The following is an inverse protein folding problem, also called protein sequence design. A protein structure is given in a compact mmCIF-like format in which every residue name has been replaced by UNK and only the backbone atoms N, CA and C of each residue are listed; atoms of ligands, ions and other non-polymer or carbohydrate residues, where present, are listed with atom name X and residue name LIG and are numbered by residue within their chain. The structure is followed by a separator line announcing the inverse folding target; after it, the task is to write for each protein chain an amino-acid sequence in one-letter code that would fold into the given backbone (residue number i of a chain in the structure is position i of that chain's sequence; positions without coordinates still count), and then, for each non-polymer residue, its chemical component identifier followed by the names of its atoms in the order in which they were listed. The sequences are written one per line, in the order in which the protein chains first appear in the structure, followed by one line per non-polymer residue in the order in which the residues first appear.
data_IF_559231405311
#
_entry.id   IF_559231405311
#
_cell.length_a   1.000
_cell.length_b   1.000
_cell.length_c   1.000
_cell.angle_alpha   90.00
_cell.angle_beta   90.00
_cell.angle_gamma   90.00
#
_symmetry.space_group_name_H-M   'P 1'
#
loop_
_entity.id
_entity.type
_entity.pdbx_description
1 polymer ?
#
# COMPACT_ATOMS: atom_id res chain seq x y z
N UNK A 1 7.63 -35.13 54.91
CA UNK A 1 6.63 -35.74 55.62
C UNK A 1 5.31 -35.08 55.66
N UNK A 2 4.25 -35.98 55.10
CA UNK A 2 3.19 -36.03 55.14
C UNK A 2 2.63 -35.80 53.99
N UNK A 3 2.51 -37.00 52.92
CA UNK A 3 1.48 -37.19 52.01
C UNK A 3 -0.03 -37.29 52.73
N UNK A 4 -0.77 -36.81 51.81
CA UNK A 4 -2.21 -36.97 51.76
C UNK A 4 -2.79 -37.49 50.58
N UNK A 5 -3.36 -38.29 50.63
CA UNK A 5 -4.14 -39.39 50.01
C UNK A 5 -5.41 -39.23 48.87
N UNK A 6 -5.82 -39.19 47.79
CA UNK A 6 -6.88 -38.65 47.43
C UNK A 6 -7.65 -39.95 46.99
N UNK A 7 -8.94 -40.21 47.56
CA UNK A 7 -9.78 -41.43 47.10
C UNK A 7 -10.32 -41.19 45.89
N UNK A 8 -10.40 -42.06 44.92
CA UNK A 8 -11.38 -41.79 43.97
C UNK A 8 -12.98 -42.43 44.58
N UNK A 9 -13.22 -41.63 43.56
CA UNK A 9 -15.51 -42.08 43.88
C UNK A 9 -15.84 -41.72 42.32
N UNK A 10 -15.99 -43.32 42.49
CA UNK A 10 -16.51 -43.68 40.95
C UNK A 10 -17.91 -43.42 41.14
N UNK A 11 -18.22 -42.79 40.49
CA UNK A 11 -19.70 -41.85 40.02
C UNK A 11 -20.49 -42.76 38.79
N UNK A 12 -21.44 -44.41 39.25
CA UNK A 12 -22.26 -44.56 38.23
C UNK A 12 -23.19 -44.06 37.24
N UNK A 13 -22.93 -42.89 36.03
CA UNK A 13 -24.26 -42.16 35.32
C UNK A 13 -24.75 -43.35 34.31
N UNK A 14 -25.80 -43.17 34.71
CA UNK A 14 -26.80 -44.50 33.62
C UNK A 14 -26.80 -43.88 32.23
N UNK A 15 -26.37 -44.10 31.41
CA UNK A 15 -26.60 -43.91 30.13
C UNK A 15 -28.05 -44.69 29.66
N UNK A 16 -28.92 -43.44 29.35
CA UNK A 16 -30.03 -43.39 28.53
C UNK A 16 -30.10 -43.36 27.04
N UNK A 17 -29.87 -44.52 26.80
CA UNK A 17 -30.07 -44.39 25.24
C UNK A 17 -31.15 -44.06 24.81
N UNK A 18 -31.09 -42.59 24.08
CA UNK A 18 -32.10 -42.11 23.40
C UNK A 18 -31.57 -42.34 22.21
N UNK A 19 -32.12 -43.57 21.23
CA UNK A 19 -32.38 -44.03 19.81
C UNK A 19 -32.84 -42.87 19.11
N UNK A 20 -32.09 -41.75 18.97
CA UNK A 20 -32.26 -40.95 17.73
C UNK A 20 -32.22 -41.29 16.16
N UNK A 21 -33.31 -41.90 15.71
CA UNK A 21 -33.37 -42.50 14.52
C UNK A 21 -32.93 -40.54 13.29
N UNK A 22 -31.21 -40.98 13.65
CA UNK A 22 -30.90 -40.19 12.35
C UNK A 22 -31.47 -40.53 11.14
N UNK A 23 -32.62 -39.69 10.61
CA UNK A 23 -32.98 -40.14 9.21
C UNK A 23 -31.33 -39.61 8.46
N UNK A 24 -30.74 -40.37 7.51
CA UNK A 24 -29.83 -40.23 6.42
C UNK A 24 -30.46 -39.95 5.75
N UNK A 25 -31.17 -38.13 5.37
CA UNK A 25 -30.83 -37.46 3.95
C UNK A 25 -29.89 -37.54 2.90
N UNK A 26 -29.10 -38.99 2.74
CA UNK A 26 -28.58 -38.41 1.85
C UNK A 26 -29.08 -38.06 0.49
N UNK A 27 -28.46 -37.04 0.31
CA UNK A 27 -28.77 -36.09 -0.66
C UNK A 27 -28.11 -37.19 -1.57
N UNK A 28 -29.09 -37.65 -2.24
CA UNK A 28 -28.75 -38.22 -3.71
C UNK A 28 -28.43 -37.16 -4.83
N UNK A 29 -26.52 -36.74 -4.70
CA UNK A 29 -26.42 -35.52 -5.50
C UNK A 29 -26.34 -36.45 -6.67
N UNK A 30 -27.12 -35.80 -7.95
CA UNK A 30 -27.01 -36.78 -9.14
C UNK A 30 -25.79 -37.18 -9.94
N UNK A 31 -25.33 -37.60 -10.17
CA UNK A 31 -24.02 -38.00 -11.08
C UNK A 31 -24.08 -36.58 -12.14
N UNK A 32 -24.82 -36.51 -12.55
CA UNK A 32 -24.53 -35.23 -13.21
C UNK A 32 -24.17 -34.08 -12.24
N UNK A 33 -24.40 -33.95 -11.95
CA UNK A 33 -23.98 -32.40 -10.69
C UNK A 33 -22.98 -32.85 -10.32
N UNK A 34 -22.32 -33.94 -9.92
CA UNK A 34 -20.93 -34.16 -9.52
C UNK A 34 -19.95 -34.47 -10.50
N UNK A 35 -20.30 -34.46 -11.97
CA UNK A 35 -19.86 -34.70 -13.21
C UNK A 35 -19.46 -32.93 -13.60
N UNK A 36 -20.59 -32.50 -13.35
CA UNK A 36 -20.47 -31.12 -13.83
C UNK A 36 -19.52 -30.00 -12.82
N UNK A 37 -19.32 -30.06 -11.28
CA UNK A 37 -19.04 -29.91 -10.63
C UNK A 37 -17.21 -30.15 -11.14
N UNK A 38 -16.80 -31.61 -11.08
CA UNK A 38 -15.62 -31.44 -11.28
C UNK A 38 -15.04 -31.17 -12.62
N UNK A 39 -16.14 -31.16 -14.08
CA UNK A 39 -15.68 -30.27 -15.17
C UNK A 39 -15.00 -28.81 -14.89
N UNK A 40 -16.16 -28.29 -14.10
CA UNK A 40 -15.72 -26.67 -13.44
C UNK A 40 -14.62 -27.03 -12.87
N UNK A 41 -14.18 -27.40 -12.03
CA UNK A 41 -13.10 -27.59 -11.20
C UNK A 41 -11.88 -27.60 -11.81
N UNK A 42 -11.60 -28.53 -13.13
CA UNK A 42 -11.28 -28.86 -14.10
C UNK A 42 -10.66 -27.76 -14.80
N UNK A 43 -11.69 -27.06 -15.17
CA UNK A 43 -11.87 -25.38 -16.14
C UNK A 43 -10.52 -24.78 -15.11
N UNK A 44 -10.87 -24.56 -14.24
CA UNK A 44 -10.54 -23.46 -13.10
C UNK A 44 -9.69 -23.81 -12.81
N UNK A 45 -8.12 -25.23 -12.74
CA UNK A 45 -6.80 -25.32 -12.66
C UNK A 45 -6.66 -25.11 -14.08
N UNK A 46 -7.08 -25.54 -15.16
CA UNK A 46 -6.61 -25.28 -16.61
C UNK A 46 -6.52 -24.00 -16.43
N UNK A 47 -7.74 -22.72 -16.13
CA UNK A 47 -7.62 -21.11 -16.58
C UNK A 47 -5.94 -20.79 -15.45
N UNK A 48 -5.89 -21.23 -14.14
CA UNK A 48 -5.25 -20.77 -13.03
C UNK A 48 -3.76 -20.87 -13.83
N UNK A 49 -3.47 -22.25 -14.65
CA UNK A 49 -1.94 -22.85 -15.01
C UNK A 49 -1.45 -22.01 -16.14
N UNK A 50 -3.10 -21.36 -17.09
CA UNK A 50 -2.62 -20.54 -18.04
C UNK A 50 -2.34 -19.26 -17.98
N UNK A 51 -3.02 -18.58 -16.18
CA UNK A 51 -2.44 -17.13 -16.23
C UNK A 51 -1.14 -17.56 -15.60
N UNK A 52 -0.76 -18.71 -14.58
CA UNK A 52 0.76 -18.36 -13.81
C UNK A 52 1.58 -18.83 -15.26
N UNK A 53 1.16 -19.29 -16.28
CA UNK A 53 2.22 -19.48 -17.64
C UNK A 53 2.66 -18.24 -18.32
N UNK A 54 1.26 -17.66 -18.30
CA UNK A 54 0.96 -15.96 -19.06
C UNK A 54 2.11 -14.92 -17.92
N UNK A 55 1.99 -14.96 -16.95
CA UNK A 55 2.76 -14.03 -15.86
C UNK A 55 3.97 -14.53 -15.57
N UNK A 56 4.49 -15.47 -15.88
CA UNK A 56 5.82 -16.12 -16.35
C UNK A 56 6.78 -15.53 -17.05
N UNK A 57 5.83 -15.50 -18.52
CA UNK A 57 6.39 -15.67 -19.60
C UNK A 57 6.79 -13.84 -19.37
N UNK A 58 5.62 -13.07 -19.03
CA UNK A 58 5.64 -11.44 -18.51
C UNK A 58 7.12 -11.10 -17.84
N UNK A 59 6.93 -11.74 -16.62
CA UNK A 59 8.11 -11.40 -15.80
C UNK A 59 9.42 -11.42 -16.75
N UNK A 60 9.72 -13.09 -17.35
CA UNK A 60 10.89 -13.23 -18.51
C UNK A 60 10.88 -12.06 -19.45
N UNK A 61 10.01 -11.39 -19.40
CA UNK A 61 10.20 -10.41 -20.58
C UNK A 61 10.99 -9.13 -20.33
N UNK A 62 9.79 -8.66 -19.28
CA UNK A 62 10.23 -7.60 -18.61
C UNK A 62 11.59 -7.48 -17.59
N UNK A 63 12.43 -9.13 -17.33
CA UNK A 63 13.67 -8.87 -16.94
C UNK A 63 14.52 -8.49 -17.80
N UNK A 64 14.17 -9.30 -18.88
CA UNK A 64 15.36 -9.22 -20.13
C UNK A 64 15.01 -7.55 -20.54
N UNK A 65 14.34 -7.07 -21.09
CA UNK A 65 14.15 -5.45 -20.76
C UNK A 65 14.97 -4.68 -19.94
N UNK A 66 15.02 -4.97 -18.59
CA UNK A 66 15.88 -4.55 -17.23
C UNK A 66 17.12 -4.91 -17.51
N UNK A 67 17.75 -6.09 -17.58
CA UNK A 67 19.18 -6.64 -18.29
C UNK A 67 19.37 -5.75 -19.41
N UNK A 68 19.02 -5.03 -19.88
CA UNK A 68 19.23 -4.63 -21.39
C UNK A 68 19.32 -2.36 -20.90
N UNK A 69 18.98 -2.21 -20.20
CA UNK A 69 18.95 -1.06 -19.91
C UNK A 69 20.08 -1.11 -18.35
N UNK A 70 19.88 -2.10 -17.98
CA UNK A 70 20.95 -2.14 -16.52
C UNK A 70 23.18 -2.36 -17.95
N UNK A 71 22.91 -2.91 -18.93
CA UNK A 71 23.83 -3.25 -19.83
C UNK A 71 24.11 -2.09 -20.07
N UNK A 72 23.65 -1.13 -20.95
CA UNK A 72 23.86 -0.02 -21.29
C UNK A 72 23.82 1.38 -20.09
N UNK A 73 23.63 1.13 -18.85
CA UNK A 73 24.12 1.53 -17.73
C UNK A 73 25.40 1.61 -16.99
N UNK A 74 25.62 0.04 -17.04
CA UNK A 74 27.10 -0.42 -16.83
C UNK A 74 27.75 0.74 -17.93
N UNK A 75 27.88 0.52 -19.36
CA UNK A 75 28.55 1.01 -20.13
C UNK A 75 28.95 2.30 -19.85
N UNK A 76 28.35 3.17 -19.50
CA UNK A 76 28.24 4.96 -18.63
C UNK A 76 28.27 4.61 -17.83
N UNK A 77 28.75 3.93 -16.61
CA UNK A 77 29.18 3.65 -15.09
C UNK A 77 29.96 4.85 -15.06
N UNK A 78 31.58 4.97 -15.37
CA UNK A 78 32.26 5.94 -15.31
C UNK A 78 31.85 7.22 -15.25
N UNK A 79 30.57 7.77 -16.18
CA UNK A 79 29.94 9.22 -16.28
C UNK A 79 29.59 9.52 -14.47
N UNK A 80 30.05 10.90 -14.39
CA UNK A 80 28.76 10.87 -13.24
C UNK A 80 27.24 11.65 -13.80
N UNK A 81 26.89 11.76 -14.56
CA UNK A 81 25.98 11.88 -15.34
C UNK A 81 25.06 11.07 -16.71
N UNK A 82 24.27 10.56 -16.46
CA UNK A 82 23.77 9.64 -17.80
C UNK A 82 22.82 9.63 -18.07
N UNK A 83 21.66 10.47 -19.00
CA UNK A 83 20.63 9.53 -19.37
C UNK A 83 20.10 9.19 -20.84
N UNK A 84 19.29 8.42 -20.85
CA UNK A 84 18.85 7.77 -22.18
C UNK A 84 17.63 7.79 -22.14
N UNK A 85 16.44 7.81 -23.19
CA UNK A 85 15.39 7.32 -23.26
C UNK A 85 15.56 6.30 -24.47
N UNK A 86 14.16 5.27 -24.47
CA UNK A 86 14.49 5.07 -26.09
C UNK A 86 13.56 3.75 -25.79
N UNK A 87 12.41 3.53 -27.07
CA UNK A 87 11.51 2.38 -26.86
C UNK A 87 11.60 1.02 -27.69
N UNK A 88 11.26 0.43 -27.06
CA UNK A 88 11.30 -1.28 -27.52
C UNK A 88 10.46 -2.19 -27.95
N UNK A 89 9.90 -2.67 -28.46
CA UNK A 89 9.14 -3.46 -28.85
C UNK A 89 9.63 -5.54 -28.59
N UNK A 90 8.91 -5.51 -27.50
CA UNK A 90 8.78 -7.24 -26.85
C UNK A 90 7.63 -7.59 -26.88
N UNK A 91 7.71 -8.96 -27.24
CA UNK A 91 6.67 -9.71 -27.71
C UNK A 91 5.73 -8.65 -28.32
N UNK A 92 5.53 -7.99 -29.15
CA UNK A 92 4.78 -7.12 -29.90
C UNK A 92 4.23 -6.08 -28.77
N UNK A 93 4.61 -5.74 -27.29
CA UNK A 93 4.24 -4.97 -26.33
C UNK A 93 5.32 -3.82 -26.57
N UNK A 94 4.54 -2.63 -26.70
CA UNK A 94 5.87 -1.81 -26.52
C UNK A 94 5.73 -0.97 -25.37
N UNK A 95 7.29 -1.08 -25.32
CA UNK A 95 7.69 -0.57 -23.60
C UNK A 95 8.64 0.66 -23.58
N UNK A 96 8.33 1.65 -23.34
CA UNK A 96 9.24 3.11 -23.13
C UNK A 96 10.12 3.12 -21.73
N UNK A 97 11.68 3.09 -22.31
CA UNK A 97 12.57 2.90 -21.25
C UNK A 97 12.78 4.24 -21.19
N UNK A 98 13.25 4.57 -19.64
CA UNK A 98 14.31 5.52 -19.22
C UNK A 98 15.09 5.14 -18.05
N UNK A 99 16.57 5.53 -18.81
CA UNK A 99 17.38 5.58 -17.90
C UNK A 99 18.34 6.52 -17.33
N UNK A 100 18.17 7.18 -15.90
CA UNK A 100 18.92 7.94 -15.66
C UNK A 100 19.72 7.94 -14.45
N UNK A 101 21.21 8.66 -14.29
CA UNK A 101 22.43 8.41 -13.59
C UNK A 101 22.39 10.07 -13.21
N UNK A 102 22.29 10.10 -12.01
CA UNK A 102 22.33 11.29 -11.61
C UNK A 102 22.42 11.61 -10.01
N UNK A 103 22.71 12.46 -9.06
CA UNK A 103 22.94 12.88 -7.98
C UNK A 103 21.30 13.39 -7.62
N UNK A 104 20.20 12.46 -7.82
CA UNK A 104 19.23 12.94 -7.47
C UNK A 104 18.58 13.10 -5.96
N UNK A 105 19.03 12.12 -5.26
CA UNK A 105 18.77 12.47 -3.65
C UNK A 105 19.45 12.79 -3.03
N UNK A 106 20.97 12.76 -3.37
CA UNK A 106 22.57 13.23 -2.78
C UNK A 106 22.70 14.20 -3.25
N UNK A 107 23.52 14.84 -3.00
CA UNK A 107 25.17 15.62 -3.59
C UNK A 107 26.35 14.52 -4.07
N UNK A 108 26.10 13.64 -2.99
CA UNK A 108 27.61 12.41 -3.00
C UNK A 108 27.71 11.25 -3.76
N UNK A 109 26.72 10.58 -3.71
CA UNK A 109 26.52 9.31 -3.89
C UNK A 109 25.53 9.55 -4.91
N UNK A 110 25.72 9.35 -6.54
CA UNK A 110 24.71 9.08 -7.73
C UNK A 110 23.80 8.09 -7.50
N UNK A 111 22.19 7.94 -8.03
CA UNK A 111 21.56 7.10 -8.18
C UNK A 111 21.31 6.55 -9.39
N UNK A 112 20.80 5.62 -9.96
CA UNK A 112 20.83 5.03 -11.35
C UNK A 112 19.14 4.89 -11.13
N UNK A 113 18.41 5.47 -11.76
CA UNK A 113 16.91 5.63 -11.80
C UNK A 113 16.42 4.91 -13.25
N UNK A 114 15.99 3.51 -13.37
CA UNK A 114 14.99 2.99 -14.69
C UNK A 114 13.96 2.71 -14.03
N UNK A 115 13.10 3.93 -15.20
CA UNK A 115 12.17 3.55 -15.99
C UNK A 115 11.66 2.72 -16.93
N UNK A 116 10.30 1.61 -16.88
CA UNK A 116 10.13 1.18 -17.88
C UNK A 116 8.28 1.05 -17.61
N UNK A 117 8.05 1.71 -18.40
CA UNK A 117 6.10 2.25 -18.88
C UNK A 117 5.68 1.13 -19.91
N UNK A 118 5.05 -0.17 -19.89
CA UNK A 118 4.34 -0.25 -20.54
C UNK A 118 2.35 -0.17 -20.18
N UNK A 119 1.75 -0.66 -21.07
CA UNK A 119 0.59 -0.30 -21.29
C UNK A 119 -0.38 -0.53 -20.01
N UNK A 120 0.48 -1.76 -19.07
CA UNK A 120 -0.45 -2.25 -18.28
C UNK A 120 0.35 -2.07 -16.75
N UNK A 121 1.81 -1.49 -16.80
CA UNK A 121 2.62 -1.17 -15.46
C UNK A 121 3.30 -0.68 -15.56
N UNK A 122 3.98 0.22 -15.27
CA UNK A 122 5.03 1.17 -14.66
C UNK A 122 6.13 0.76 -13.94
N UNK A 123 7.24 0.19 -13.89
CA UNK A 123 7.95 -0.23 -12.95
C UNK A 123 9.06 1.07 -12.55
N UNK A 124 9.24 1.24 -11.61
CA UNK A 124 10.84 2.06 -11.59
C UNK A 124 11.31 0.56 -10.30
N UNK A 125 12.81 0.75 -11.03
CA UNK A 125 13.92 0.19 -10.49
C UNK A 125 15.28 1.41 -10.11
N UNK A 126 15.68 1.56 -8.94
CA UNK A 126 16.82 2.52 -8.10
C UNK A 126 17.77 1.68 -8.19
N UNK A 127 18.93 2.09 -8.18
CA UNK A 127 19.68 1.45 -7.78
C UNK A 127 20.97 2.22 -7.11
N UNK A 128 21.73 2.03 -6.39
CA UNK A 128 22.88 2.56 -5.63
C UNK A 128 24.30 2.55 -6.57
N UNK A 129 25.24 3.60 -6.65
CA UNK A 129 26.35 3.25 -7.72
C UNK A 129 27.35 2.99 -6.37
N UNK A 130 28.15 1.44 -6.62
CA UNK A 130 28.92 1.22 -5.69
C UNK A 130 30.42 1.01 -6.67
N UNK A 131 31.04 1.89 -6.93
CA UNK A 131 32.29 2.02 -7.66
C UNK A 131 31.96 1.63 -8.97
N UNK A 132 32.08 0.06 -9.68
CA UNK A 132 31.99 -0.04 -10.90
C UNK A 132 30.51 -0.64 -10.82
N UNK A 133 29.94 -1.18 -9.92
CA UNK A 133 28.24 -1.99 -9.87
C UNK A 133 26.73 -1.00 -9.20
N UNK A 134 26.04 -1.33 -9.39
CA UNK A 134 24.68 -1.18 -9.36
C UNK A 134 24.23 -2.11 -8.40
N UNK A 135 24.00 -1.58 -7.17
CA UNK A 135 23.06 -2.51 -6.87
C UNK A 135 21.69 -1.99 -6.42
N UNK A 136 20.77 -2.93 -6.79
CA UNK A 136 19.07 -2.56 -6.45
C UNK A 136 18.90 -2.38 -4.99
N UNK A 137 18.23 -1.10 -4.70
CA UNK A 137 17.87 -0.60 -3.60
C UNK A 137 16.36 -0.53 -3.61
N UNK A 138 15.71 0.18 -4.59
CA UNK A 138 14.41 0.19 -4.55
C UNK A 138 13.43 -1.09 -5.96
N UNK A 139 12.88 -1.34 -5.60
CA UNK A 139 11.71 -1.84 -7.08
C UNK A 139 10.27 -1.50 -6.67
N UNK A 140 9.77 -0.46 -7.63
CA UNK A 140 8.07 -0.45 -7.98
C UNK A 140 7.90 -0.85 -8.85
N UNK A 141 6.53 -1.18 -8.79
CA UNK A 141 5.73 -1.39 -9.47
C UNK A 141 4.22 -1.05 -9.46
N UNK A 142 3.37 -0.09 -10.62
CA UNK A 142 2.15 0.45 -10.67
C UNK A 142 1.75 0.34 -11.54
N UNK A 143 0.26 -0.31 -11.39
CA UNK A 143 -0.68 -0.19 -12.80
C UNK A 143 -0.81 1.56 -13.39
N UNK A 144 -0.27 1.75 -14.92
CA UNK A 144 -0.72 2.71 -15.48
C UNK A 144 -1.45 2.93 -15.62
N UNK A 145 -2.98 2.64 -15.09
CA UNK A 145 -4.13 3.38 -14.93
C UNK A 145 -4.41 4.06 -13.65
N UNK A 146 -3.35 3.79 -12.92
CA UNK A 146 -3.17 4.46 -11.85
C UNK A 146 -1.92 4.95 -11.30
N UNK A 147 -0.89 5.12 -11.70
CA UNK A 147 0.44 5.90 -12.02
C UNK A 147 -0.06 7.03 -12.25
N UNK A 148 0.73 8.35 -11.27
CA UNK A 148 -0.01 9.79 -11.78
C UNK A 148 1.95 10.51 -12.10
N UNK A 149 2.48 10.17 -11.16
CA UNK A 149 4.25 10.16 -11.10
C UNK A 149 4.87 9.57 -9.93
N UNK A 150 6.24 10.11 -10.16
CA UNK A 150 7.41 9.95 -9.20
C UNK A 150 7.54 10.72 -9.25
N UNK A 151 8.26 11.46 -7.36
CA UNK A 151 9.15 12.32 -7.31
C UNK A 151 10.43 12.32 -6.22
N UNK A 152 10.96 12.90 -6.37
CA UNK A 152 12.40 12.98 -5.03
C UNK A 152 12.16 14.36 -4.41
N UNK A 153 11.97 14.25 -3.13
CA UNK A 153 12.25 15.43 -2.08
C UNK A 153 12.05 14.75 -0.91
N UNK A 154 12.52 15.77 0.14
CA UNK A 154 12.74 15.21 1.52
C UNK A 154 11.12 15.49 2.04
N UNK A 155 10.77 14.58 2.44
CA UNK A 155 9.56 14.41 3.02
C UNK A 155 9.09 14.13 4.97
N UNK A 156 10.03 13.36 5.44
CA UNK A 156 10.39 13.74 6.82
C UNK A 156 10.78 14.68 7.54
N UNK A 157 11.60 15.29 7.08
CA UNK A 157 12.44 16.46 7.35
C UNK A 157 13.96 16.23 8.12
N UNK A 158 14.39 15.17 7.45
CA UNK A 158 15.80 15.23 7.67
C UNK A 158 16.90 15.56 6.86
N UNK A 159 16.62 16.44 6.01
CA UNK A 159 17.15 16.83 5.04
C UNK A 159 17.72 16.09 4.02
N UNK A 160 17.70 14.86 3.97
CA UNK A 160 17.61 13.74 2.50
C UNK A 160 16.87 14.20 1.86
N UNK A 161 16.93 13.87 0.65
CA UNK A 161 15.53 13.25 -0.16
C UNK A 161 15.32 12.10 -0.42
N UNK A 162 14.00 11.86 -0.64
CA UNK A 162 13.15 10.41 -0.71
C UNK A 162 12.70 9.97 -2.03
N UNK A 163 12.76 9.04 -1.94
CA UNK A 163 11.81 8.56 -3.46
C UNK A 163 10.00 8.52 -3.14
N UNK A 164 9.08 9.15 -4.19
CA UNK A 164 7.50 9.33 -3.87
C UNK A 164 6.88 8.71 -4.90
N UNK A 165 6.61 8.16 -4.85
CA UNK A 165 5.56 7.17 -5.88
C UNK A 165 3.82 8.17 -5.60
N UNK A 166 3.25 8.69 -6.47
CA UNK A 166 1.85 8.91 -6.51
C UNK A 166 0.89 8.15 -7.07
N UNK A 167 0.08 7.47 -6.96
CA UNK A 167 -1.09 7.29 -7.67
C UNK A 167 -2.74 7.50 -7.00
N UNK A 168 -3.21 7.04 -8.18
CA UNK A 168 -4.69 7.50 -8.03
C UNK A 168 -5.11 5.91 -8.53
N UNK A 169 -6.27 5.60 -7.01
CA UNK A 169 -7.11 4.16 -7.27
C UNK A 169 -8.22 4.44 -8.01
N UNK A 170 -8.34 3.66 -9.02
CA UNK A 170 -9.12 3.63 -10.35
C UNK A 170 -10.60 3.14 -10.33
N UNK A 171 -11.01 2.02 -8.87
CA UNK A 171 -11.80 2.03 -8.25
C UNK A 171 -12.71 2.89 -7.41
N UNK A 172 -14.54 3.28 -7.32
CA UNK A 172 -15.19 3.94 -6.41
C UNK A 172 -14.98 5.32 -6.12
N UNK A 173 -15.97 5.65 -5.24
CA UNK A 173 -16.66 7.17 -5.37
C UNK A 173 -15.79 8.14 -4.40
N UNK A 174 -14.48 7.30 -3.96
CA UNK A 174 -14.16 8.45 -2.92
C UNK A 174 -13.03 8.89 -3.19
N UNK A 175 -12.27 9.61 -2.58
CA UNK A 175 -10.81 10.25 -3.30
C UNK A 175 -9.57 9.81 -2.28
N UNK A 176 -8.86 9.26 -3.40
CA UNK A 176 -8.26 8.11 -3.34
C UNK A 176 -7.08 7.72 -3.84
N UNK A 177 -5.81 9.68 -3.62
CA UNK A 177 -4.85 9.71 -3.52
C UNK A 177 -4.24 9.02 -2.99
N UNK A 178 -2.72 8.19 -3.49
CA UNK A 178 -1.87 7.59 -2.58
C UNK A 178 -0.65 8.45 -3.14
N UNK A 179 0.37 8.10 -1.66
CA UNK A 179 1.82 8.61 -1.91
C UNK A 179 2.51 6.89 -1.54
N UNK A 180 3.34 6.33 -1.94
CA UNK A 180 4.28 5.13 -1.59
C UNK A 180 5.43 5.85 -1.34
N UNK A 181 6.30 6.03 0.00
CA UNK A 181 7.56 6.48 0.32
C UNK A 181 8.84 5.89 0.27
N UNK A 182 9.35 5.77 -0.22
CA UNK A 182 11.02 5.11 0.23
C UNK A 182 11.88 6.30 0.93
N UNK A 183 12.03 6.69 2.43
CA UNK A 183 12.86 7.26 2.85
C UNK A 183 14.31 6.68 2.07
N UNK A 184 15.19 7.59 2.14
CA UNK A 184 16.71 7.76 1.86
C UNK A 184 17.34 7.34 3.66
N UNK A 185 18.31 6.48 3.54
CA UNK A 185 19.35 5.89 4.95
C UNK A 185 20.52 6.73 5.14
N UNK A 186 20.22 6.67 6.40
CA UNK A 186 21.69 7.90 6.55
C UNK A 186 22.89 7.34 5.64
N UNK A 187 23.11 6.52 5.50
CA UNK A 187 24.08 6.11 4.93
C UNK A 187 24.02 6.21 3.18
N UNK A 188 22.89 7.09 2.83
CA UNK A 188 22.70 7.54 1.39
C UNK A 188 23.51 6.76 0.22
N UNK A 189 23.14 5.95 0.62
CA UNK A 189 22.81 4.46 -0.50
C UNK A 189 21.57 3.73 -0.12
N UNK A 190 21.04 3.78 0.53
CA UNK A 190 19.80 2.82 0.83
C UNK A 190 18.35 2.92 1.11
N UNK A 191 17.50 2.61 0.81
CA UNK A 191 16.47 3.11 1.33
C UNK A 191 15.33 2.07 2.48
N UNK A 192 14.11 3.25 3.21
CA UNK A 192 13.91 2.41 3.86
C UNK A 192 13.15 1.31 3.33
N UNK A 193 11.88 0.18 3.69
CA UNK A 193 10.60 -0.26 3.41
C UNK A 193 9.84 1.22 2.85
N UNK A 194 8.68 0.74 2.39
CA UNK A 194 7.98 2.00 1.54
C UNK A 194 6.82 1.88 2.65
N UNK A 195 6.59 2.95 3.03
CA UNK A 195 5.16 3.75 3.49
C UNK A 195 4.29 4.04 2.60
N UNK A 196 3.08 3.83 3.24
CA UNK A 196 1.72 4.45 2.14
C UNK A 196 1.04 5.23 3.38
N UNK A 197 0.57 6.24 2.24
CA UNK A 197 -0.36 7.02 2.59
C UNK A 197 -1.13 7.22 1.81
N UNK A 198 -2.68 7.96 2.33
CA UNK A 198 -3.95 8.07 1.21
C UNK A 198 -4.20 9.74 1.62
N UNK A 199 -4.34 10.08 0.24
CA UNK A 199 -4.54 12.12 0.53
C UNK A 199 -3.54 12.51 1.28
N UNK A 200 -2.50 12.20 1.25
CA UNK A 200 -1.62 12.67 2.52
C UNK A 200 -0.87 14.30 1.96
N UNK A 201 -1.06 15.18 2.76
CA UNK A 201 -0.14 16.68 2.57
C UNK A 201 0.65 16.41 3.72
N UNK A 202 2.45 16.61 3.06
CA UNK A 202 3.54 16.49 3.75
C UNK A 202 3.82 17.77 4.41
N UNK A 203 4.30 18.10 5.79
CA UNK A 203 4.74 18.96 6.24
C UNK A 203 6.71 19.00 6.73
N UNK A 204 7.52 18.85 5.82
CA UNK A 204 8.47 18.50 6.28
C UNK A 204 9.26 19.02 7.19
N UNK A 205 9.13 20.41 7.48
CA UNK A 205 9.42 21.23 8.49
C UNK A 205 9.32 21.07 9.69
N UNK A 206 7.76 20.86 10.25
CA UNK A 206 6.94 20.54 11.19
C UNK A 206 7.30 18.62 11.52
N UNK A 207 7.75 18.42 10.47
CA UNK A 207 8.11 16.12 10.12
C UNK A 207 6.18 15.62 10.52
N UNK A 208 5.62 16.73 9.83
CA UNK A 208 3.92 15.82 9.89
C UNK A 208 3.86 15.56 8.63
N UNK A 209 2.76 14.28 8.75
CA UNK A 209 2.06 14.52 7.45
C UNK A 209 0.66 14.36 8.45
N UNK A 210 -0.10 15.25 7.14
CA UNK A 210 -1.79 15.37 7.31
C UNK A 210 -2.26 14.81 5.85
N UNK A 211 -3.89 14.27 6.33
CA UNK A 211 -4.73 13.92 5.50
C UNK A 211 -5.77 13.38 5.14
N UNK A 212 -6.39 12.89 4.53
CA UNK A 212 -8.34 12.54 4.55
C UNK A 212 -8.08 10.87 4.47
N UNK A 213 -9.07 10.42 5.18
CA UNK A 213 -9.33 9.08 5.17
C UNK A 213 -10.11 8.60 4.27
N UNK A 214 -10.15 7.56 4.01
CA UNK A 214 -11.31 6.89 2.87
C UNK A 214 -13.02 6.88 3.45
N UNK A 215 -13.32 7.56 2.53
CA UNK A 215 -14.58 7.82 3.07
C UNK A 215 -15.62 8.38 2.11
N UNK A 216 -16.60 8.90 2.66
CA UNK A 216 -17.52 9.47 1.40
C UNK A 216 -17.46 11.04 1.92
N UNK A 217 -17.70 12.16 0.84
CA UNK A 217 -17.83 13.76 1.55
C UNK A 217 -18.44 13.95 2.21
N UNK A 218 -18.31 14.58 3.03
CA UNK A 218 -18.29 15.29 4.56
C UNK A 218 -18.11 14.71 5.59
N UNK A 219 -18.29 12.65 5.19
CA UNK A 219 -18.82 11.83 6.30
C UNK A 219 -16.98 11.00 6.91
N UNK A 220 -16.23 11.58 6.14
CA UNK A 220 -14.60 11.25 6.41
C UNK A 220 -14.09 11.60 7.99
N UNK A 221 -12.91 11.08 8.11
CA UNK A 221 -12.22 11.82 9.13
C UNK A 221 -10.46 12.14 8.61
N UNK A 222 -9.85 12.94 9.05
CA UNK A 222 -8.83 13.89 9.02
C UNK A 222 -7.88 13.00 9.68
N UNK A 223 -6.89 12.84 9.88
CA UNK A 223 -5.45 11.93 10.24
C UNK A 223 -4.66 12.97 10.11
N UNK A 224 -3.39 13.02 11.61
CA UNK A 224 -2.34 13.50 11.71
C UNK A 224 -1.14 12.59 12.25
N UNK A 225 -0.16 12.58 11.28
CA UNK A 225 0.92 11.43 12.03
C UNK A 225 2.20 12.18 12.14
N UNK A 226 3.15 12.22 12.84
CA UNK A 226 4.28 12.69 13.35
C UNK A 226 5.30 11.55 12.77
N UNK A 227 6.86 12.19 11.69
CA UNK A 227 7.78 11.70 11.80
C UNK A 227 8.82 11.04 13.18
N UNK A 228 9.09 10.53 13.62
CA UNK A 228 9.98 10.25 14.56
C UNK A 228 10.83 9.12 14.04
N UNK A 229 11.94 9.96 13.19
CA UNK A 229 13.20 9.15 12.60
C UNK A 229 12.67 8.47 10.97
N UNK A 230 12.89 7.05 11.89
CA UNK A 230 12.23 6.06 10.24
C UNK A 230 11.45 5.73 10.77
N UNK A 231 10.41 6.04 11.44
CA UNK A 231 9.11 5.47 12.17
C UNK A 231 7.88 6.93 11.88
N UNK A 232 6.92 6.44 12.16
CA UNK A 232 5.51 6.97 12.42
C UNK A 232 4.67 7.00 13.44
N UNK A 233 4.67 8.26 14.05
CA UNK A 233 3.93 8.07 15.59
C UNK A 233 2.04 8.96 14.95
N UNK A 234 1.00 7.70 15.19
CA UNK A 234 -0.43 8.69 15.01
C UNK A 234 -0.19 9.24 16.38
N UNK A 235 -0.94 10.76 15.77
CA UNK A 235 -1.01 11.90 16.71
C UNK A 235 -2.26 12.23 17.19
N UNK A 236 -3.25 11.82 15.70
CA UNK A 236 -4.60 12.51 16.36
C UNK A 236 -5.50 11.93 15.16
N UNK A 237 -7.06 11.88 15.20
CA UNK A 237 -7.99 11.82 14.03
C UNK A 237 -8.71 12.89 14.27
N UNK A 238 -9.32 14.02 13.49
CA UNK A 238 -10.35 14.52 13.58
C UNK A 238 -11.84 14.02 12.59
N UNK A 239 -12.53 14.65 12.94
CA UNK A 239 -13.80 14.07 12.57
C UNK A 239 -14.71 14.91 12.94
N UNK A 240 -16.07 14.66 12.55
CA UNK A 240 -17.48 15.93 12.84
C UNK A 240 -18.23 14.24 14.27
N UNK A 241 -18.37 15.41 15.21
CA UNK A 241 -19.16 14.25 16.65
C UNK A 241 -20.73 13.98 16.17
N UNK A 242 -21.09 12.75 16.08
CA UNK A 242 -21.91 12.28 15.98
C UNK A 242 -23.25 12.11 17.44
N UNK A 243 -23.98 12.21 16.92
CA UNK A 243 -25.36 11.89 17.93
C UNK A 243 -25.43 10.36 17.46
N UNK A 244 -26.10 9.52 18.91
CA UNK A 244 -26.82 8.03 18.79
C UNK A 244 -27.41 7.62 17.52
N UNK A 245 -28.03 8.78 16.81
CA UNK A 245 -28.60 8.29 15.79
C UNK A 245 -27.67 8.89 14.16
N UNK A 246 -26.37 8.66 14.53
CA UNK A 246 -25.39 9.45 13.76
C UNK A 246 -25.50 10.54 12.96
N UNK A 247 -26.32 11.48 12.97
CA UNK A 247 -26.68 12.83 12.86
C UNK A 247 -24.97 14.07 12.92
N UNK A 248 -24.73 14.80 12.37
CA UNK A 248 -23.83 15.57 13.03
C UNK A 248 -24.32 16.96 13.83
N UNK A 249 -24.00 16.58 15.05
CA UNK A 249 -23.96 17.22 16.09
C UNK A 249 -23.61 19.23 16.36
N UNK A 250 -23.19 19.27 15.16
CA UNK A 250 -22.29 20.71 14.76
C UNK A 250 -20.99 20.69 15.48
N UNK A 251 -20.29 19.84 16.34
CA UNK A 251 -19.07 19.91 16.67
C UNK A 251 -18.15 18.80 16.02
N UNK A 252 -16.96 19.32 16.11
CA UNK A 252 -15.73 18.50 16.15
C UNK A 252 -15.22 17.81 17.12
N UNK A 253 -14.30 16.55 16.55
CA UNK A 253 -13.76 15.53 17.96
C UNK A 253 -12.75 14.76 17.23
N UNK A 254 -11.63 15.44 18.29
CA UNK A 254 -10.63 14.66 18.06
C UNK A 254 -9.61 13.84 18.96
N UNK A 255 -9.56 12.65 18.62
CA UNK A 255 -9.49 11.10 19.00
C UNK A 255 -7.91 10.84 18.70
N UNK A 256 -7.85 10.08 19.66
CA UNK A 256 -6.21 9.00 19.35
C UNK A 256 -6.37 8.30 18.48
N UNK A 257 -7.56 7.79 17.68
CA UNK A 257 -7.99 6.21 16.91
C UNK A 257 -8.97 6.91 16.35
N UNK A 258 -8.78 6.15 14.53
CA UNK A 258 -9.87 6.54 14.32
C UNK A 258 -11.24 6.05 14.72
N UNK A 259 -12.25 6.85 14.71
CA UNK A 259 -13.75 6.95 15.11
C UNK A 259 -14.46 5.72 14.68
N UNK A 260 -14.10 5.30 13.38
CA UNK A 260 -14.92 4.40 12.36
C UNK A 260 -14.31 3.23 12.37
N UNK A 261 -14.15 1.75 13.05
CA UNK A 261 -13.74 0.42 13.19
C UNK A 261 -12.88 0.55 14.52
N UNK A 262 -12.61 0.98 15.26
CA UNK A 262 -12.30 0.51 16.31
C UNK A 262 -12.50 1.09 18.06
N UNK A 263 -11.63 1.15 19.49
CA UNK A 263 -11.81 1.51 19.98
C UNK A 263 -11.20 3.30 20.08
N UNK A 264 -11.74 3.85 20.22
CA UNK A 264 -11.00 5.62 20.63
C UNK A 264 -11.26 6.00 21.89
N UNK A 265 -10.66 7.02 22.56
CA UNK A 265 -10.57 8.00 23.25
C UNK A 265 -10.72 9.64 22.80
N UNK A 266 -11.87 10.26 23.16
CA UNK A 266 -12.07 11.74 22.73
C UNK A 266 -10.86 12.58 23.57
N UNK A 267 -10.14 13.00 22.78
CA UNK A 267 -8.71 13.84 23.25
C UNK A 267 -9.60 15.42 23.39
N UNK A 268 -10.39 15.68 22.62
CA UNK A 268 -10.90 17.30 22.88
C UNK A 268 -12.22 17.13 21.94
N UNK A 269 -13.15 18.57 22.36
CA UNK A 269 -14.06 18.74 21.36
C UNK A 269 -13.98 20.11 21.13
N UNK A 270 -14.75 20.17 19.63
CA UNK A 270 -13.84 21.64 19.24
C UNK A 270 -15.27 22.72 18.62
N UNK A 271 -15.56 23.33 18.80
CA UNK A 271 -16.96 24.33 17.84
C UNK A 271 -16.35 24.33 16.35
N UNK A 272 -14.73 24.39 15.99
CA UNK A 272 -14.38 24.85 14.90
C UNK A 272 -13.48 23.59 14.14
N UNK A 273 -13.31 23.48 13.02
CA UNK A 273 -11.75 22.36 12.76
C UNK A 273 -10.65 23.53 12.91
N UNK A 274 -9.63 23.12 13.51
CA UNK A 274 -8.13 23.25 13.78
C UNK A 274 -7.56 23.57 12.38
N UNK A 275 -7.16 25.12 12.04
CA UNK A 275 -6.72 25.71 11.46
C UNK A 275 -5.56 25.04 10.09
N UNK A 276 -4.56 24.50 11.31
CA UNK A 276 -3.95 23.73 10.06
C UNK A 276 -4.31 22.47 9.41
N UNK A 277 -6.02 22.12 9.49
CA UNK A 277 -6.18 21.07 8.73
C UNK A 277 -7.05 21.82 7.48
N UNK A 278 -6.99 23.24 7.57
CA UNK A 278 -7.75 23.73 6.49
C UNK A 278 -6.85 24.17 5.15
N UNK A 279 -5.96 23.52 5.13
CA UNK A 279 -4.78 23.91 3.85
C UNK A 279 -4.49 22.68 3.28
N UNK A 280 -4.74 21.69 4.11
CA UNK A 280 -4.17 19.93 3.74
C UNK A 280 -5.33 20.21 2.25
N UNK A 281 -4.72 18.75 1.16
CA UNK A 281 -5.51 18.58 0.20
C UNK A 281 -6.43 17.72 0.40
N UNK A 282 -7.50 17.67 -0.08
CA UNK A 282 -9.06 17.36 0.48
C UNK A 282 -9.94 17.39 1.30
N UNK A 283 -9.67 18.82 1.98
CA UNK A 283 -9.84 19.64 3.29
C UNK A 283 -11.72 19.95 2.04
N UNK A 284 -11.73 20.05 1.03
CA UNK A 284 -13.28 19.93 0.28
C UNK A 284 -13.97 18.77 0.64
N UNK A 285 -12.93 18.10 0.78
CA UNK A 285 -13.55 16.46 0.73
C UNK A 285 -13.83 16.15 1.85
N UNK A 286 -13.23 16.41 3.06
CA UNK A 286 -13.74 16.29 4.42
C UNK A 286 -14.99 17.17 4.93
N UNK A 287 -15.04 18.63 4.83
CA UNK A 287 -15.99 19.02 4.67
C UNK A 287 -17.61 18.70 4.04
N UNK A 288 -16.89 18.26 3.06
CA UNK A 288 -17.96 18.25 1.64
C UNK A 288 -18.63 18.90 1.09
N UNK A 289 -18.18 20.61 0.81
CA UNK A 289 -18.24 21.37 0.54
C UNK A 289 -17.82 20.81 -1.25
N UNK A 290 -18.97 21.50 -1.98
CA UNK A 290 -18.53 21.14 -3.24
C UNK A 290 -19.27 19.92 -3.74
N UNK A 291 -19.60 19.05 -3.20
CA UNK A 291 -20.29 17.38 -3.26
C UNK A 291 -21.80 16.95 -2.82
N UNK A 292 -22.48 17.99 -2.66
CA UNK A 292 -23.60 17.85 -2.09
C UNK A 292 -25.00 17.73 -3.39
#
# INVERSE_FOLDING_TARGET
MKTILYKLTIGLLALLFSCRQQTNNSIIVSDSLQTNLDKKEKERIKKRKRIEELDRIDSLRLDKVLQDALKIAIQNISNEKFHNKYDVMSDSIPIKVEISLDYHFTKENPHLIIRRNEPSAMYVDIYSKNDNKFERVVSHEQWTMEYMNDTVRDINGDGLNDFVVNWYGSNGCCLKAFSEIYLLETDKKTFSKNFKFINPTFSPKEKIVRGVCYGHPGETEMYKYKWNGKTIDTLEYVSYEKSDKGEKTGRIIVSNNRPYGGRYKILKRLKLIPNEYKKIEGYDWFTGTGYQ
#
